data_IF_127143291288
#
_entry.id   IF_127143291288
#
_cell.length_a   1.000
_cell.length_b   1.000
_cell.length_c   1.000
_cell.angle_alpha   90.00
_cell.angle_beta   90.00
_cell.angle_gamma   90.00
#
_symmetry.space_group_name_H-M   'P 1'
#
loop_
_entity.id
_entity.type
_entity.pdbx_description
1 polymer ?
#
# COMPACT_ATOMS: atom_id res chain seq x y z
N UNK A 1 -34.00 6.57 -42.27
CA UNK A 1 -32.70 5.49 -41.70
C UNK A 1 -31.47 6.31 -41.02
N UNK A 2 -30.87 6.72 -41.89
CA UNK A 2 -29.57 7.79 -41.50
C UNK A 2 -29.71 8.59 -40.03
N UNK A 3 -30.95 9.28 -39.90
CA UNK A 3 -31.52 9.70 -38.76
C UNK A 3 -31.21 8.98 -37.37
N UNK A 4 -31.52 7.59 -37.57
CA UNK A 4 -31.38 6.33 -36.35
C UNK A 4 -30.16 5.52 -36.17
N UNK A 5 -29.54 5.29 -37.35
CA UNK A 5 -27.79 5.18 -37.04
C UNK A 5 -27.28 6.31 -36.18
N UNK A 6 -27.71 7.71 -36.75
CA UNK A 6 -26.87 8.52 -35.37
C UNK A 6 -27.08 8.79 -33.90
N UNK A 7 -28.48 8.48 -34.02
CA UNK A 7 -28.99 8.18 -32.74
C UNK A 7 -28.06 7.34 -32.36
N UNK A 8 -28.49 5.87 -32.36
CA UNK A 8 -27.82 4.88 -31.87
C UNK A 8 -26.84 4.48 -31.45
N UNK A 9 -25.82 5.10 -32.60
CA UNK A 9 -24.29 5.89 -32.16
C UNK A 9 -23.52 6.46 -31.00
N UNK A 10 -24.83 7.62 -30.89
CA UNK A 10 -24.54 8.69 -29.59
C UNK A 10 -24.63 7.82 -28.40
N UNK A 11 -25.99 6.78 -28.35
CA UNK A 11 -26.18 6.08 -26.95
C UNK A 11 -25.16 5.32 -26.82
N UNK A 12 -24.90 4.46 -27.72
CA UNK A 12 -23.52 3.83 -27.79
C UNK A 12 -22.05 4.76 -27.09
N UNK A 13 -21.89 5.65 -27.95
CA UNK A 13 -21.00 6.59 -27.29
C UNK A 13 -21.08 6.92 -25.57
N UNK A 14 -22.35 7.72 -25.31
CA UNK A 14 -22.84 7.81 -23.94
C UNK A 14 -22.49 6.76 -22.79
N UNK A 15 -23.00 5.55 -23.35
CA UNK A 15 -23.20 4.38 -22.25
C UNK A 15 -21.57 4.26 -22.30
N UNK A 16 -20.68 4.09 -23.18
CA UNK A 16 -19.05 3.98 -22.56
C UNK A 16 -18.47 4.72 -21.83
N UNK A 17 -19.09 6.39 -21.90
CA UNK A 17 -18.24 6.76 -20.81
C UNK A 17 -18.80 7.57 -19.62
N UNK A 18 -19.40 6.63 -19.13
CA UNK A 18 -20.03 6.04 -17.97
C UNK A 18 -19.32 4.92 -17.55
N UNK A 19 -18.51 4.26 -17.93
CA UNK A 19 -17.76 2.96 -17.23
C UNK A 19 -16.55 3.51 -17.15
N UNK A 20 -16.09 4.55 -17.30
CA UNK A 20 -14.84 5.48 -17.12
C UNK A 20 -14.64 5.69 -15.92
N UNK A 21 -15.20 5.51 -14.56
CA UNK A 21 -14.73 6.05 -13.67
C UNK A 21 -14.31 4.64 -13.36
N UNK A 22 -13.08 4.37 -13.08
CA UNK A 22 -12.41 3.61 -12.66
C UNK A 22 -12.20 4.03 -11.22
N UNK A 23 -13.21 4.14 -10.23
CA UNK A 23 -13.04 4.49 -8.64
C UNK A 23 -11.56 4.15 -8.32
N UNK A 24 -10.89 4.55 -7.58
CA UNK A 24 -9.67 4.31 -6.95
C UNK A 24 -10.43 4.02 -5.10
N UNK A 25 -10.34 1.75 -5.38
CA UNK A 25 -11.39 2.32 -4.46
C UNK A 25 -9.89 2.31 -3.23
N UNK A 26 -10.83 2.14 -2.03
CA UNK A 26 -9.89 2.09 -0.43
C UNK A 26 -9.70 0.61 -0.21
N UNK A 27 -8.90 -0.27 -0.48
CA UNK A 27 -8.17 -1.39 0.31
C UNK A 27 -7.86 -1.31 2.01
N UNK A 28 -7.92 -2.32 2.77
CA UNK A 28 -6.94 -2.75 3.77
C UNK A 28 -5.90 -3.51 3.19
N UNK A 29 -4.54 -3.22 3.61
CA UNK A 29 -3.63 -4.45 3.93
C UNK A 29 -3.02 -4.48 5.38
N UNK A 30 -3.68 -6.00 5.90
CA UNK A 30 -3.76 -6.66 6.94
C UNK A 30 -2.19 -7.26 6.78
N UNK A 31 -1.37 -6.76 8.02
CA UNK A 31 0.22 -7.25 8.28
C UNK A 31 0.33 -7.74 9.81
N UNK A 32 0.37 -9.70 9.95
CA UNK A 32 0.67 -9.90 11.17
C UNK A 32 2.14 -9.72 11.67
N UNK A 33 2.60 -8.83 12.46
CA UNK A 33 3.84 -8.53 13.00
C UNK A 33 4.29 -9.57 13.64
N UNK A 34 3.93 -10.26 14.17
CA UNK A 34 4.37 -11.59 14.89
C UNK A 34 5.55 -12.52 14.56
N UNK A 35 6.79 -12.44 15.61
CA UNK A 35 8.01 -13.13 15.30
C UNK A 35 9.09 -12.02 14.49
N UNK A 36 8.29 -11.22 14.62
CA UNK A 36 9.51 -9.88 14.09
C UNK A 36 10.31 -9.55 15.54
N UNK A 37 11.74 -9.21 15.25
CA UNK A 37 12.88 -9.15 15.77
C UNK A 37 13.41 -7.27 15.54
N UNK A 38 13.72 -7.12 16.73
CA UNK A 38 13.72 -5.47 16.51
C UNK A 38 15.86 -5.90 17.32
N UNK A 39 16.62 -5.16 16.86
CA UNK A 39 18.26 -5.50 16.72
C UNK A 39 19.21 -4.45 16.34
N UNK A 40 19.14 -3.62 15.92
CA UNK A 40 19.88 -2.37 15.29
C UNK A 40 18.80 -1.39 15.08
N UNK A 41 19.34 0.00 14.87
CA UNK A 41 19.08 0.96 14.61
C UNK A 41 18.56 0.68 13.36
N UNK A 42 17.72 1.90 12.63
CA UNK A 42 16.76 1.35 11.48
C UNK A 42 18.00 1.70 10.04
N UNK A 43 18.03 0.76 9.10
CA UNK A 43 18.71 0.73 8.02
C UNK A 43 19.92 0.00 8.61
N UNK A 44 20.01 -0.20 9.89
CA UNK A 44 21.45 -2.04 9.26
C UNK A 44 21.33 -3.06 9.59
N UNK A 45 22.07 -3.50 9.24
CA UNK A 45 21.94 -4.90 9.39
C UNK A 45 21.66 -5.41 10.41
N UNK A 46 21.13 -6.52 10.16
CA UNK A 46 20.22 -7.77 11.22
C UNK A 46 18.53 -7.55 12.07
N UNK A 47 18.21 -6.31 11.32
CA UNK A 47 17.03 -5.65 11.69
C UNK A 47 15.61 -6.99 10.66
N UNK A 48 14.87 -7.17 11.61
CA UNK A 48 13.46 -7.87 10.54
C UNK A 48 12.87 -6.67 9.90
N UNK A 49 13.33 -6.79 8.09
CA UNK A 49 12.44 -6.13 7.36
C UNK A 49 11.62 -7.37 6.25
N UNK A 50 10.51 -6.75 6.25
CA UNK A 50 9.31 -7.71 5.19
C UNK A 50 9.05 -6.62 3.87
N UNK A 51 8.82 -6.80 3.20
CA UNK A 51 8.50 -6.57 2.07
C UNK A 51 6.95 -6.97 1.52
N UNK A 52 6.28 -6.33 1.34
CA UNK A 52 4.86 -6.53 1.44
C UNK A 52 4.32 -6.29 0.26
N UNK A 53 4.01 -6.91 -1.36
CA UNK A 53 3.27 -6.30 -2.27
C UNK A 53 2.05 -5.71 -2.03
N UNK A 54 1.93 -4.54 -2.81
CA UNK A 54 0.69 -3.64 -2.43
C UNK A 54 -0.05 -3.28 -3.76
N UNK A 55 1.24 -3.44 -4.77
CA UNK A 55 1.06 -2.68 -6.03
C UNK A 55 1.50 -1.46 -6.29
N UNK A 56 1.65 -1.63 -7.92
CA UNK A 56 2.69 -0.05 -8.03
C UNK A 56 2.17 1.20 -8.09
N UNK A 57 2.96 2.00 -7.23
CA UNK A 57 2.25 3.70 -7.15
C UNK A 57 1.27 3.49 -5.94
N UNK A 58 0.96 2.53 -5.28
CA UNK A 58 -0.26 2.65 -4.18
C UNK A 58 -0.09 3.72 -3.56
N UNK A 59 -0.73 4.69 -3.06
CA UNK A 59 -0.78 5.34 -1.58
C UNK A 59 -0.77 4.77 -0.34
N UNK A 60 -0.53 5.14 0.80
CA UNK A 60 -0.63 5.27 1.88
C UNK A 60 -1.63 5.92 2.83
N UNK A 61 -2.88 5.70 3.29
CA UNK A 61 -4.06 6.87 3.52
C UNK A 61 -4.16 6.84 5.37
N UNK A 62 -3.57 5.20 5.94
CA UNK A 62 -3.84 5.73 7.26
C UNK A 62 -3.15 4.30 7.56
N UNK A 63 -2.59 4.81 9.10
CA UNK A 63 -2.32 3.43 9.39
C UNK A 63 -2.83 2.99 10.88
N UNK A 64 -3.81 2.02 11.69
CA UNK A 64 -3.98 1.15 12.25
C UNK A 64 -3.31 0.02 13.62
N UNK A 65 -2.60 0.42 14.17
CA UNK A 65 -2.23 -1.31 14.94
C UNK A 65 -2.99 -1.45 16.06
N UNK A 66 -2.97 -2.86 16.62
CA UNK A 66 -2.90 -3.28 17.69
C UNK A 66 -2.04 -4.38 17.73
N UNK A 67 -1.02 -4.09 18.55
CA UNK A 67 0.36 -4.75 18.84
C UNK A 67 0.93 -5.61 20.31
N UNK A 68 1.30 -6.42 20.33
CA UNK A 68 2.13 -7.06 21.55
C UNK A 68 3.65 -6.59 21.62
N UNK A 69 4.56 -6.03 22.85
CA UNK A 69 5.69 -6.24 22.30
C UNK A 69 6.53 -6.55 23.10
N UNK A 70 7.32 -7.00 23.20
CA UNK A 70 8.59 -7.25 24.55
C UNK A 70 9.73 -6.54 24.31
N UNK A 71 10.17 -5.87 25.13
CA UNK A 71 11.29 -5.55 25.31
C UNK A 71 12.16 -6.00 26.46
N UNK A 72 13.55 -6.61 26.13
CA UNK A 72 14.64 -7.27 26.48
C UNK A 72 15.44 -6.27 27.66
N UNK A 73 15.13 -6.06 29.28
CA UNK A 73 15.97 -5.41 30.13
C UNK A 73 17.57 -5.84 29.46
N UNK A 74 18.05 -4.41 29.07
CA UNK A 74 17.83 -2.94 30.03
C UNK A 74 16.77 -2.26 28.46
N UNK A 75 16.36 -2.34 27.57
CA UNK A 75 16.13 -2.15 26.56
C UNK A 75 14.74 -1.70 27.10
N UNK A 76 13.86 -1.06 26.62
CA UNK A 76 12.73 -0.47 26.66
C UNK A 76 11.41 -0.38 25.84
N UNK A 77 10.08 -0.70 25.81
CA UNK A 77 9.15 -0.65 25.33
C UNK A 77 8.89 0.75 24.50
N UNK A 78 9.40 2.07 24.87
CA UNK A 78 9.32 2.81 24.20
C UNK A 78 10.37 2.90 23.21
N UNK A 79 11.81 2.44 22.93
CA UNK A 79 12.59 2.05 21.48
C UNK A 79 12.66 1.13 20.76
N UNK A 80 11.47 0.08 20.90
CA UNK A 80 11.07 -0.70 19.80
C UNK A 80 10.31 -0.27 18.84
N UNK A 81 10.52 0.03 17.58
CA UNK A 81 10.13 0.79 16.87
C UNK A 81 9.98 0.00 15.09
N UNK A 82 8.84 0.44 14.06
CA UNK A 82 9.06 0.16 12.60
C UNK A 82 8.90 1.39 11.72
N UNK A 83 9.50 0.84 10.85
CA UNK A 83 9.46 1.78 9.86
C UNK A 83 8.85 1.68 8.91
N UNK A 84 8.22 2.51 7.91
CA UNK A 84 7.56 2.14 6.55
C UNK A 84 7.38 2.84 5.36
N UNK A 85 7.30 2.43 4.17
CA UNK A 85 7.38 3.17 3.13
C UNK A 85 7.66 2.58 1.86
N UNK A 86 8.05 3.12 0.58
CA UNK A 86 8.64 2.22 -0.85
C UNK A 86 10.06 1.31 -0.13
N UNK A 87 10.26 0.33 -1.08
CA UNK A 87 11.14 -0.44 -0.89
C UNK A 87 12.52 0.28 -0.89
N UNK A 88 12.87 1.13 -1.56
CA UNK A 88 14.23 1.61 -1.60
C UNK A 88 14.61 2.16 -0.20
N UNK A 89 13.55 2.41 0.91
CA UNK A 89 14.08 2.80 2.12
C UNK A 89 14.43 4.16 2.80
N UNK A 90 14.10 5.32 1.46
CA UNK A 90 14.81 6.53 1.47
C UNK A 90 13.39 7.21 1.81
N UNK A 91 12.03 7.08 1.61
CA UNK A 91 11.24 7.88 2.40
C UNK A 91 10.37 6.92 3.25
N UNK A 92 10.96 7.26 4.61
CA UNK A 92 10.05 5.98 6.01
C UNK A 92 9.54 6.52 6.64
N UNK A 93 8.36 6.17 6.72
CA UNK A 93 7.95 6.52 8.31
C UNK A 93 8.04 6.18 9.52
N UNK A 94 8.57 6.62 10.73
CA UNK A 94 8.88 5.79 11.91
C UNK A 94 7.69 5.79 13.37
N UNK A 95 7.22 4.47 13.26
CA UNK A 95 6.16 4.63 14.60
C UNK A 95 6.46 4.02 15.75
N UNK A 96 6.46 4.36 17.02
CA UNK A 96 6.82 3.52 18.22
C UNK A 96 5.76 3.63 19.30
N UNK A 97 4.89 2.09 18.94
CA UNK A 97 4.00 1.80 19.82
C UNK A 97 3.82 2.01 20.99
N UNK A 98 5.36 1.98 21.97
CA UNK A 98 5.24 2.02 23.20
C UNK A 98 5.67 3.13 23.13
N UNK A 99 5.93 4.73 22.54
CA UNK A 99 6.57 5.88 23.04
C UNK A 99 6.36 6.46 24.45
N UNK A 100 5.67 6.06 24.84
CA UNK A 100 5.66 6.80 26.31
C UNK A 100 6.35 5.47 27.35
N UNK A 101 6.22 4.95 27.08
CA UNK A 101 6.53 3.27 28.06
C UNK A 101 7.62 2.85 28.00
N UNK A 102 8.07 3.40 29.15
CA UNK A 102 10.21 3.70 29.45
C UNK A 102 10.34 2.28 30.14
N UNK A 103 9.24 1.16 30.65
CA UNK A 103 9.47 0.04 30.62
C UNK A 103 10.37 -0.84 30.32
N UNK A 104 10.62 -1.99 30.80
CA UNK A 104 10.80 -3.31 29.83
C UNK A 104 10.18 -4.46 30.23
N UNK A 105 10.12 -5.63 29.42
CA UNK A 105 9.16 -6.96 29.18
C UNK A 105 8.14 -6.66 28.35
N UNK A 106 6.86 -6.67 28.56
CA UNK A 106 5.80 -7.39 27.82
C UNK A 106 4.50 -5.85 28.08
N UNK A 107 3.97 -5.33 26.83
CA UNK A 107 3.43 -4.12 26.72
C UNK A 107 2.59 -4.34 25.09
N UNK A 108 1.24 -3.78 25.43
CA UNK A 108 0.46 -3.60 24.55
C UNK A 108 -0.27 -2.74 23.75
N UNK A 109 -0.39 -2.24 22.60
CA UNK A 109 -0.54 -1.00 22.27
C UNK A 109 -1.26 -0.88 21.13
N UNK A 110 -1.81 -0.08 20.99
CA UNK A 110 -3.32 0.19 19.53
C UNK A 110 -3.65 1.72 19.52
N UNK A 111 -3.54 1.95 18.15
CA UNK A 111 -3.62 3.15 17.46
C UNK A 111 -3.71 3.13 16.42
N UNK A 112 -4.25 4.70 15.77
CA UNK A 112 -4.23 5.16 14.83
C UNK A 112 -3.78 6.01 13.99
N UNK A 113 -3.18 6.28 12.98
CA UNK A 113 -2.62 7.81 12.33
C UNK A 113 -3.14 7.55 11.14
N UNK A 114 -3.47 9.15 10.78
CA UNK A 114 -3.34 9.50 9.40
C UNK A 114 -2.10 9.54 8.43
N UNK A 115 -2.03 9.33 7.56
CA UNK A 115 -1.09 9.21 6.32
C UNK A 115 -1.30 9.83 5.19
N UNK A 116 -2.08 10.40 4.75
CA UNK A 116 -3.03 10.86 3.52
C UNK A 116 -1.95 12.28 3.34
N UNK A 117 -2.07 13.21 4.72
CA UNK A 117 -1.38 14.08 4.06
C UNK A 117 -0.13 14.04 3.94
N UNK A 118 0.98 12.69 3.93
CA UNK A 118 2.14 12.56 4.10
C UNK A 118 1.90 12.13 2.21
N UNK A 119 1.45 11.99 1.37
CA UNK A 119 1.65 11.58 0.37
C UNK A 119 2.37 10.60 0.01
N UNK A 120 2.17 9.66 1.15
CA UNK A 120 3.43 8.54 0.95
C UNK A 120 2.61 7.31 -0.19
N UNK A 121 3.67 6.89 -0.99
CA UNK A 121 2.99 5.93 -2.11
C UNK A 121 4.44 5.53 -1.71
N UNK A 122 4.37 4.07 -2.34
CA UNK A 122 5.23 2.88 -2.58
C UNK A 122 5.94 3.03 -4.16
N UNK A 123 6.78 2.67 -4.53
CA UNK A 123 7.39 2.48 -6.21
C UNK A 123 6.90 1.81 -6.67
N UNK A 124 7.69 1.77 -8.05
CA UNK A 124 6.72 0.97 -8.79
C UNK A 124 7.34 -0.40 -9.46
N UNK A 125 7.61 -0.69 -7.71
CA UNK A 125 8.09 -1.86 -7.76
C UNK A 125 6.47 -2.63 -6.97
N UNK A 126 5.61 -1.98 -6.69
CA UNK A 126 4.79 -1.92 -5.84
C UNK A 126 5.01 -2.43 -4.02
N UNK A 127 5.84 -2.87 -3.71
CA UNK A 127 6.35 -3.15 -2.64
C UNK A 127 6.53 -2.13 -1.32
N UNK A 128 5.58 -2.35 -0.31
CA UNK A 128 6.10 -1.98 0.56
C UNK A 128 6.97 -2.83 1.93
N UNK A 129 7.99 -1.53 2.09
CA UNK A 129 8.87 -1.93 3.09
C UNK A 129 8.26 -1.64 4.39
N UNK A 130 8.71 -2.42 5.65
CA UNK A 130 8.18 -2.25 7.02
C UNK A 130 9.69 -2.99 7.62
N UNK A 131 10.25 -2.23 8.44
CA UNK A 131 11.49 -2.77 8.95
C UNK A 131 11.29 -2.51 10.72
N UNK A 132 11.20 -3.62 11.27
CA UNK A 132 11.89 -3.65 12.98
C UNK A 132 12.80 -2.90 13.73
N UNK A 133 13.14 -1.62 14.15
CA UNK A 133 14.30 -1.49 14.33
C UNK A 133 14.44 -0.67 15.95
N UNK A 134 15.59 -0.52 16.80
CA UNK A 134 15.59 -0.20 17.69
C UNK A 134 15.17 1.24 17.57
N UNK A 135 14.89 2.02 18.30
CA UNK A 135 15.48 3.91 18.56
C UNK A 135 16.87 4.19 19.37
N UNK A 136 17.29 3.04 20.36
CA UNK A 136 18.27 3.08 21.03
C UNK A 136 19.08 1.75 21.26
N UNK A 137 20.15 1.88 21.49
CA UNK A 137 20.75 0.50 21.40
C UNK A 137 21.32 0.37 22.84
N UNK A 138 21.00 -0.63 23.48
CA UNK A 138 21.42 -1.01 24.56
C UNK A 138 22.65 -2.57 25.37
N UNK A 139 22.43 -3.01 23.60
CA UNK A 139 23.28 -4.36 23.98
C UNK A 139 24.32 -4.16 22.62
N UNK A 140 25.38 -5.01 22.27
CA UNK A 140 26.08 -5.04 21.66
C UNK A 140 25.39 -5.31 20.28
N UNK A 141 25.91 -4.54 19.02
CA UNK A 141 25.08 -4.78 17.37
C UNK A 141 25.19 -6.32 17.06
N UNK A 142 24.17 -6.67 16.64
CA UNK A 142 23.24 -7.62 16.15
C UNK A 142 22.34 -8.29 17.42
N UNK A 143 22.80 -8.36 18.58
CA UNK A 143 21.66 -8.36 19.92
C UNK A 143 19.97 -8.12 19.25
N UNK A 144 19.47 -9.13 19.96
CA UNK A 144 18.05 -9.06 19.73
C UNK A 144 17.85 -7.94 21.15
N UNK A 145 17.01 -7.11 20.62
CA UNK A 145 16.58 -6.51 22.20
C UNK A 145 15.28 -6.05 22.36
N UNK A 146 14.42 -6.27 21.14
CA UNK A 146 13.24 -6.42 20.99
C UNK A 146 12.42 -7.15 20.49
N UNK A 147 10.78 -7.77 20.86
CA UNK A 147 10.48 -8.78 19.51
C UNK A 147 8.58 -7.89 19.55
N UNK A 148 8.47 -8.12 18.45
CA UNK A 148 7.16 -8.15 18.38
C UNK A 148 6.12 -9.34 18.42
N UNK A 149 5.79 -9.74 20.01
CA UNK A 149 5.37 -10.51 19.96
C UNK A 149 3.82 -11.04 19.36
N UNK A 150 3.02 -9.92 18.49
CA UNK A 150 2.16 -10.63 18.31
C UNK A 150 0.87 -9.04 17.80
N UNK A 151 0.06 -9.55 17.03
CA UNK A 151 -0.48 -8.08 16.81
C UNK A 151 -0.83 -8.23 14.99
N UNK A 152 -1.25 -6.84 14.90
CA UNK A 152 -1.41 -6.69 13.31
C UNK A 152 -0.92 -4.72 13.41
N UNK A 153 -0.81 -5.06 11.90
CA UNK A 153 -0.72 -3.02 11.18
C UNK A 153 -1.70 -3.65 10.25
N UNK A 154 -2.47 -2.60 10.35
CA UNK A 154 -3.44 -2.01 8.93
C UNK A 154 -3.39 -1.02 8.57
N UNK A 155 -2.98 -0.89 7.21
CA UNK A 155 -2.51 0.01 6.31
C UNK A 155 -3.56 0.06 5.65
N UNK A 156 -4.35 1.78 5.41
CA UNK A 156 -5.68 1.83 4.55
C UNK A 156 -4.87 2.33 3.57
N UNK A 157 -5.03 1.66 2.10
CA UNK A 157 -4.59 2.17 0.81
C UNK A 157 -5.38 2.42 -0.11
N UNK A 158 -4.95 3.24 -1.32
CA UNK A 158 -5.38 3.14 -2.33
C UNK A 158 -4.72 3.23 -3.59
N UNK A 159 -5.26 2.10 -4.48
CA UNK A 159 -4.48 1.60 -5.50
C UNK A 159 -4.58 3.15 -6.73
N UNK A 160 -3.65 3.17 -7.24
CA UNK A 160 -3.24 4.13 -8.59
C UNK A 160 -3.61 2.95 -9.67
N UNK A 161 -4.78 3.10 -10.74
CA UNK A 161 -4.72 2.33 -11.85
C UNK A 161 -3.58 2.85 -12.80
N UNK A 162 -3.09 1.43 -13.43
CA UNK A 162 -1.87 1.37 -14.18
C UNK A 162 -2.38 2.36 -15.04
N UNK A 163 -1.39 3.16 -15.80
CA UNK A 163 -1.62 3.71 -17.25
C UNK A 163 -1.64 2.94 -18.26
N UNK A 164 -1.37 1.66 -18.56
CA UNK A 164 -1.42 0.86 -19.23
C UNK A 164 -2.77 -0.36 -19.28
N UNK A 165 -3.40 -0.37 -18.16
CA UNK A 165 -4.63 -0.72 -17.67
C UNK A 165 -5.63 0.49 -18.85
N UNK A 166 -5.46 1.41 -18.61
CA UNK A 166 -6.42 2.35 -18.79
C UNK A 166 -6.28 2.12 -20.98
N UNK A 167 -4.99 1.96 -21.06
CA UNK A 167 -4.76 2.41 -22.09
C UNK A 167 -5.28 0.80 -23.03
N UNK A 168 -4.47 0.02 -22.61
CA UNK A 168 -5.18 -1.22 -23.16
C UNK A 168 -6.83 -1.32 -22.99
N UNK A 169 -7.88 -0.87 -22.53
CA UNK A 169 -9.43 -0.57 -22.21
C UNK A 169 -9.45 0.50 -23.45
N UNK A 170 -9.16 1.40 -23.56
CA UNK A 170 -9.35 2.17 -24.37
C UNK A 170 -9.12 1.66 -26.25
N UNK A 171 -8.14 0.86 -26.20
CA UNK A 171 -7.28 0.16 -27.25
C UNK A 171 -8.21 -1.00 -27.54
N UNK A 172 -8.91 -1.58 -26.87
CA UNK A 172 -9.73 -2.13 -26.81
C UNK A 172 -11.27 -2.13 -27.17
N UNK A 173 -11.55 -0.95 -26.67
CA UNK A 173 -12.88 -0.12 -27.14
C UNK A 173 -12.38 0.79 -28.48
N UNK A 174 -11.77 1.00 -29.09
CA UNK A 174 -11.11 1.13 -30.23
C UNK A 174 -11.56 -0.01 -31.43
N UNK A 175 -11.02 -1.06 -30.94
CA UNK A 175 -11.16 -2.00 -31.98
C UNK A 175 -12.66 -2.53 -31.91
N UNK A 176 -12.73 -2.48 -31.32
CA UNK A 176 -14.68 -2.98 -31.02
C UNK A 176 -15.42 -1.94 -31.85
N UNK A 177 -15.00 -0.38 -31.78
CA UNK A 177 -15.89 0.42 -32.40
C UNK A 177 -15.23 0.21 -33.60
N UNK A 178 -14.23 0.02 -34.59
CA UNK A 178 -13.91 0.07 -35.61
C UNK A 178 -14.39 -1.27 -35.89
N UNK A 179 -14.49 -2.53 -35.87
CA UNK A 179 -15.35 -3.59 -36.28
C UNK A 179 -16.62 -2.99 -36.59
N UNK A 180 -17.37 -2.17 -36.00
CA UNK A 180 -18.87 -1.80 -35.46
C UNK A 180 -18.67 -0.84 -37.34
N UNK A 181 -17.61 -0.06 -37.47
CA UNK A 181 -18.19 1.22 -38.09
C UNK A 181 -17.56 -0.23 -39.83
N UNK A 182 -16.74 -1.10 -39.53
CA UNK A 182 -16.88 -1.72 -41.28
C UNK A 182 -17.91 -2.81 -41.45
N UNK A 183 -18.92 -3.22 -41.15
CA UNK A 183 -20.00 -4.17 -40.40
C UNK A 183 -20.92 -2.87 -41.03
N UNK A 184 -21.34 -1.71 -40.95
CA UNK A 184 -21.90 -0.71 -41.16
C UNK A 184 -22.35 -0.10 -42.72
N UNK A 185 -20.63 -0.35 -42.99
CA UNK A 185 -20.09 0.39 -44.24
C UNK A 185 -20.27 -1.11 -44.95
N UNK A 186 -20.57 -2.41 -45.17
CA UNK A 186 -20.79 -3.31 -45.95
C UNK A 186 -21.88 -3.72 -45.90
N UNK A 187 -23.04 -3.61 -44.89
CA UNK A 187 -24.50 -3.44 -45.16
C UNK A 187 -25.08 -2.24 -46.08
N UNK A 188 -24.35 -1.31 -46.38
CA UNK A 188 -24.68 -0.44 -47.33
C UNK A 188 -25.20 -0.24 -48.82
N UNK A 189 -24.29 -1.78 -49.59
CA UNK A 189 -24.33 -1.85 -50.61
C UNK A 189 -25.34 -2.78 -50.88
N UNK A 190 -26.07 -3.20 -50.55
CA UNK A 190 -27.16 -4.34 -51.46
C UNK A 190 -28.13 -3.47 -51.99
#
# INVERSE_FOLDING_TARGET
MKKQLQRLAAAAALSFASLASLSAQAASVVVDVSGAQSVNLLGEAGNTVWLVDIGAGTLLNSLSWAVTLNALDPSRLSELQLSFGGANGLDLVTLAPGEADFSSGTGSYAGTTDLAPLGLAVGSDGLLRIEFSEGFKDFATGTVEGQWVGGNLSFGVTAVPEPASVALMLLGLGLVGAQFRRRAASSGQR
#
